data_IF_134652292613
#
_entry.id   IF_134652292613
#
_cell.length_a   1.000
_cell.length_b   1.000
_cell.length_c   1.000
_cell.angle_alpha   90.00
_cell.angle_beta   90.00
_cell.angle_gamma   90.00
#
_symmetry.space_group_name_H-M   'P 1'
#
loop_
_entity.id
_entity.type
_entity.pdbx_description
1 polymer ?
#
# COMPACT_ATOMS: atom_id res chain seq x y z
N UNK A 1 -4.39 -12.70 -9.19
CA UNK A 1 -3.88 -11.64 -8.63
C UNK A 1 -2.30 -11.89 -9.38
N UNK A 2 -1.74 -12.93 -9.35
CA UNK A 2 -0.18 -12.79 -9.64
C UNK A 2 0.19 -12.50 -11.22
N UNK A 3 -1.01 -12.32 -12.05
CA UNK A 3 -1.18 -12.18 -13.37
C UNK A 3 -1.34 -10.53 -13.92
N UNK A 4 -1.58 -9.62 -13.04
CA UNK A 4 -2.03 -8.42 -13.12
C UNK A 4 -0.44 -7.72 -12.45
N UNK A 5 -0.23 -8.22 -11.47
CA UNK A 5 1.28 -7.59 -11.01
C UNK A 5 2.60 -7.87 -12.02
N UNK A 6 2.55 -9.60 -12.89
CA UNK A 6 3.41 -9.44 -13.88
C UNK A 6 3.10 -8.49 -15.01
N UNK A 7 1.82 -8.49 -15.63
CA UNK A 7 1.31 -7.61 -17.08
C UNK A 7 1.50 -6.38 -16.56
N UNK A 8 1.54 -5.33 -15.43
CA UNK A 8 1.83 -4.31 -15.07
C UNK A 8 3.38 -3.89 -14.75
N UNK A 9 4.16 -5.11 -14.26
CA UNK A 9 5.63 -5.06 -14.71
C UNK A 9 6.33 -5.21 -15.90
N UNK A 10 5.62 -5.95 -16.70
CA UNK A 10 5.63 -5.87 -18.45
C UNK A 10 5.58 -4.91 -19.48
N UNK A 11 4.40 -4.04 -18.79
CA UNK A 11 4.69 -2.86 -19.70
C UNK A 11 5.50 -1.60 -18.75
N UNK A 12 5.94 -2.03 -18.16
CA UNK A 12 6.78 -0.70 -17.69
C UNK A 12 8.47 -1.38 -17.46
N UNK A 13 8.92 -2.54 -17.66
CA UNK A 13 9.95 -2.92 -18.23
C UNK A 13 10.31 -2.32 -19.15
N UNK A 14 10.49 -1.16 -19.40
CA UNK A 14 10.93 -0.35 -20.41
C UNK A 14 12.43 -1.09 -21.23
N UNK A 15 12.40 -1.99 -22.53
CA UNK A 15 13.10 -2.79 -23.12
C UNK A 15 14.47 -1.35 -23.48
N UNK A 16 13.91 -0.24 -23.37
CA UNK A 16 14.34 0.60 -23.97
C UNK A 16 16.07 1.29 -23.39
N UNK A 17 16.63 0.45 -22.53
CA UNK A 17 18.11 0.70 -22.55
C UNK A 17 19.17 -0.74 -22.29
N UNK A 18 17.42 -1.45 -21.97
CA UNK A 18 17.98 -3.31 -22.37
C UNK A 18 18.66 -4.12 -23.42
N UNK A 19 18.28 -2.94 -24.71
CA UNK A 19 18.40 -3.57 -25.84
C UNK A 19 19.24 -2.98 -26.62
N UNK A 20 20.13 -1.58 -26.35
CA UNK A 20 20.96 -1.67 -27.10
C UNK A 20 21.35 -2.51 -27.70
N UNK A 21 21.86 -2.82 -29.36
CA UNK A 21 21.97 -3.67 -30.07
C UNK A 21 23.63 -3.60 -29.62
N UNK A 22 24.40 -5.05 -29.10
CA UNK A 22 25.78 -5.18 -28.66
C UNK A 22 26.33 -4.47 -29.90
N UNK A 23 27.23 -3.46 -29.32
CA UNK A 23 28.39 -2.75 -30.35
C UNK A 23 29.74 -3.40 -29.86
N UNK A 24 30.49 -3.66 -30.89
CA UNK A 24 31.42 -4.32 -30.42
C UNK A 24 32.29 -4.42 -29.39
N UNK A 25 32.70 -5.48 -29.04
CA UNK A 25 33.63 -5.08 -27.54
C UNK A 25 34.59 -4.67 -27.50
N UNK A 26 35.63 -4.05 -28.38
CA UNK A 26 36.74 -3.42 -28.59
C UNK A 26 36.88 -2.14 -28.75
N UNK A 27 36.21 -1.67 -26.92
CA UNK A 27 36.55 -0.21 -26.79
C UNK A 27 38.00 0.00 -27.25
N UNK A 28 38.02 1.10 -28.78
CA UNK A 28 39.37 1.39 -29.03
C UNK A 28 40.36 2.76 -28.02
N UNK A 29 41.13 1.14 -27.75
CA UNK A 29 42.23 2.16 -27.17
C UNK A 29 42.86 2.81 -27.45
N UNK A 30 43.54 4.50 -26.70
CA UNK A 30 43.84 5.22 -27.11
C UNK A 30 43.92 6.40 -28.19
N UNK A 31 43.41 7.29 -28.52
CA UNK A 31 43.58 8.39 -28.47
C UNK A 31 42.95 9.56 -27.57
N UNK A 32 44.25 9.97 -27.02
CA UNK A 32 44.24 10.75 -25.92
C UNK A 32 45.30 12.15 -26.32
N UNK A 33 44.38 13.27 -26.44
CA UNK A 33 44.90 14.10 -27.31
C UNK A 33 44.86 15.39 -26.38
N UNK A 34 45.86 16.15 -25.49
CA UNK A 34 45.11 17.35 -24.63
C UNK A 34 46.23 17.77 -24.53
N UNK A 35 45.89 19.38 -23.88
CA UNK A 35 47.02 19.91 -22.69
C UNK A 35 46.92 19.75 -21.47
N UNK A 36 47.94 19.30 -21.22
CA UNK A 36 47.67 18.38 -19.56
C UNK A 36 49.42 18.50 -19.13
N UNK A 37 49.37 19.27 -17.96
CA UNK A 37 50.56 19.36 -16.64
C UNK A 37 50.43 17.85 -15.58
N UNK A 38 50.77 17.25 -16.16
CA UNK A 38 50.57 15.55 -15.39
C UNK A 38 49.26 15.10 -15.68
N UNK A 39 48.57 15.09 -14.82
CA UNK A 39 47.37 14.90 -14.76
C UNK A 39 46.11 15.88 -14.55
N UNK A 40 46.32 16.82 -14.74
CA UNK A 40 45.72 17.87 -14.91
C UNK A 40 45.90 18.94 -15.94
N UNK A 41 44.60 18.94 -16.29
CA UNK A 41 44.49 20.03 -17.74
C UNK A 41 42.81 19.51 -18.66
N UNK A 42 42.90 19.93 -20.17
CA UNK A 42 42.10 19.62 -21.07
C UNK A 42 42.24 18.37 -21.51
N UNK A 43 41.58 17.08 -21.90
CA UNK A 43 41.83 15.74 -22.53
C UNK A 43 40.90 16.02 -23.66
N UNK A 44 40.74 14.88 -24.97
CA UNK A 44 39.97 14.82 -25.92
C UNK A 44 39.93 13.17 -25.83
N UNK A 45 39.18 12.69 -26.09
CA UNK A 45 39.41 10.77 -26.18
C UNK A 45 39.42 10.18 -24.48
N UNK A 46 39.22 8.93 -25.06
CA UNK A 46 39.34 7.68 -24.02
C UNK A 46 40.81 8.22 -23.03
N UNK A 47 41.28 8.71 -22.49
CA UNK A 47 42.43 8.69 -21.48
C UNK A 47 42.64 7.83 -20.25
N UNK A 48 43.31 7.80 -19.49
CA UNK A 48 43.76 7.62 -18.36
C UNK A 48 42.80 8.64 -17.25
N UNK A 49 43.47 8.41 -16.14
CA UNK A 49 42.92 9.38 -14.73
C UNK A 49 43.36 10.55 -15.19
N UNK A 50 41.94 11.70 -15.04
CA UNK A 50 42.64 13.21 -15.55
C UNK A 50 41.34 13.84 -14.34
N UNK A 51 42.09 15.06 -14.01
CA UNK A 51 41.51 16.25 -13.26
C UNK A 51 41.40 17.75 -14.40
N UNK A 52 40.40 18.37 -14.72
CA UNK A 52 40.17 19.17 -15.59
C UNK A 52 38.50 18.72 -16.41
N UNK A 53 38.49 18.75 -17.28
CA UNK A 53 38.11 19.21 -18.67
C UNK A 53 38.07 17.88 -19.47
N UNK A 54 37.44 16.94 -19.87
CA UNK A 54 37.33 16.06 -20.71
C UNK A 54 36.07 16.07 -21.84
N UNK A 55 36.73 16.25 -23.25
CA UNK A 55 35.59 15.83 -24.69
C UNK A 55 35.60 14.58 -24.60
N UNK A 56 34.82 13.54 -25.04
CA UNK A 56 34.79 12.42 -25.63
C UNK A 56 33.77 12.59 -27.03
N UNK A 57 34.09 11.73 -27.54
CA UNK A 57 32.80 11.23 -28.79
C UNK A 57 32.10 10.60 -28.25
N UNK A 58 32.74 9.54 -27.34
CA UNK A 58 31.46 8.33 -26.47
C UNK A 58 32.39 8.12 -25.33
N UNK A 59 31.65 7.89 -24.13
CA UNK A 59 31.93 6.97 -22.65
C UNK A 59 32.22 5.98 -22.81
N UNK A 60 33.83 5.51 -22.38
CA UNK A 60 33.95 3.82 -22.63
C UNK A 60 35.51 3.84 -21.79
N UNK A 61 36.69 3.43 -22.37
CA UNK A 61 37.44 2.83 -21.42
C UNK A 61 38.37 4.30 -20.92
N UNK A 62 37.77 5.00 -19.86
CA UNK A 62 38.62 5.97 -19.12
C UNK A 62 38.71 5.01 -17.92
N UNK A 63 39.47 5.67 -16.73
CA UNK A 63 39.34 5.37 -15.49
C UNK A 63 38.69 6.23 -14.37
N UNK A 64 39.35 7.49 -14.14
CA UNK A 64 38.57 8.48 -14.15
C UNK A 64 39.20 9.87 -14.22
N UNK A 65 37.81 10.60 -14.16
CA UNK A 65 37.76 11.69 -14.78
C UNK A 65 36.83 12.89 -13.12
N UNK A 66 38.01 13.44 -12.38
CA UNK A 66 37.87 14.68 -11.06
C UNK A 66 37.71 15.84 -12.04
N UNK A 67 36.28 16.46 -12.44
CA UNK A 67 35.93 18.03 -13.31
C UNK A 67 34.89 17.48 -13.60
N UNK A 68 34.99 17.84 -15.32
CA UNK A 68 34.28 17.82 -15.61
C UNK A 68 34.29 17.28 -17.39
N UNK A 69 33.32 16.33 -17.58
CA UNK A 69 33.01 14.98 -18.44
C UNK A 69 32.03 15.57 -19.59
N UNK A 70 32.49 15.67 -20.60
CA UNK A 70 31.62 15.78 -21.93
C UNK A 70 31.48 14.74 -22.97
N UNK A 71 30.16 14.52 -23.17
CA UNK A 71 30.65 13.32 -24.33
C UNK A 71 29.31 13.54 -25.35
N UNK A 72 29.19 13.39 -26.59
CA UNK A 72 28.73 13.75 -27.70
C UNK A 72 28.14 12.70 -28.37
N UNK A 73 28.35 11.48 -28.40
CA UNK A 73 27.53 10.34 -28.65
C UNK A 73 27.14 9.37 -27.43
N UNK A 74 26.52 8.30 -27.66
CA UNK A 74 25.73 6.95 -27.09
C UNK A 74 26.90 6.57 -26.79
N UNK A 75 26.95 6.25 -24.84
CA UNK A 75 28.07 5.12 -24.67
C UNK A 75 28.57 4.03 -24.98
N UNK A 76 29.52 3.18 -24.57
CA UNK A 76 30.01 2.34 -24.79
C UNK A 76 28.76 1.14 -23.77
N UNK A 77 28.26 -0.34 -23.88
CA UNK A 77 27.32 -0.98 -23.39
C UNK A 77 27.92 -1.07 -22.08
N UNK A 78 29.22 -0.80 -21.28
CA UNK A 78 29.98 -0.84 -20.24
C UNK A 78 30.73 0.03 -19.65
N UNK A 79 30.43 1.67 -19.73
CA UNK A 79 31.41 2.17 -19.25
C UNK A 79 32.23 2.30 -17.94
N UNK A 80 32.99 1.83 -18.03
CA UNK A 80 34.65 1.60 -16.78
C UNK A 80 34.88 2.61 -15.82
N UNK A 81 34.45 3.95 -16.02
CA UNK A 81 35.32 5.18 -15.73
C UNK A 81 34.05 5.69 -14.79
N UNK A 82 35.15 6.51 -13.83
CA UNK A 82 34.27 6.68 -12.85
C UNK A 82 34.22 8.45 -12.90
N UNK A 83 33.05 9.23 -12.87
CA UNK A 83 33.10 10.58 -12.78
C UNK A 83 32.53 11.56 -11.75
N UNK A 84 33.58 12.30 -10.70
CA UNK A 84 33.69 12.91 -9.97
C UNK A 84 33.27 14.56 -10.40
N UNK A 85 32.20 15.54 -10.46
CA UNK A 85 32.33 16.61 -10.71
C UNK A 85 31.06 16.64 -11.81
N UNK A 86 30.98 17.06 -13.05
CA UNK A 86 30.22 17.63 -13.73
C UNK A 86 30.47 16.21 -14.76
N UNK A 87 29.26 15.56 -15.37
CA UNK A 87 29.12 14.85 -16.40
C UNK A 87 27.84 15.35 -17.69
N UNK A 88 28.13 15.74 -18.66
CA UNK A 88 27.21 15.94 -19.26
C UNK A 88 27.56 15.31 -21.01
N UNK A 89 25.96 14.86 -21.24
CA UNK A 89 26.20 13.65 -22.24
C UNK A 89 25.66 14.70 -23.42
N UNK A 90 25.47 14.68 -24.71
CA UNK A 90 24.58 14.88 -25.58
C UNK A 90 23.62 13.87 -25.87
N UNK A 91 23.94 12.69 -26.18
CA UNK A 91 22.96 11.70 -26.34
C UNK A 91 22.96 11.14 -25.03
N UNK A 92 23.65 10.80 -24.00
CA UNK A 92 24.28 10.30 -23.07
C UNK A 92 24.97 10.43 -21.98
N UNK A 93 25.08 11.02 -20.72
CA UNK A 93 26.13 11.06 -19.67
C UNK A 93 26.10 9.48 -18.94
N UNK A 94 27.40 8.94 -19.08
CA UNK A 94 27.77 7.60 -18.81
C UNK A 94 28.87 7.33 -18.05
N UNK A 95 28.86 5.99 -17.15
CA UNK A 95 30.35 5.76 -16.66
C UNK A 95 29.64 4.19 -15.60
N UNK A 96 30.79 4.12 -15.04
CA UNK A 96 30.96 3.28 -13.63
C UNK A 96 30.29 3.84 -13.04
N UNK A 97 30.56 5.01 -12.19
CA UNK A 97 30.04 5.29 -11.21
C UNK A 97 30.01 7.35 -11.56
N UNK A 98 29.25 7.56 -11.22
CA UNK A 98 28.58 9.46 -11.58
C UNK A 98 28.43 10.09 -10.12
N UNK A 99 28.96 10.64 -9.92
CA UNK A 99 29.05 11.44 -8.87
C UNK A 99 29.35 12.82 -8.89
N UNK A 100 28.54 13.49 -7.82
CA UNK A 100 27.87 15.18 -8.67
C UNK A 100 27.13 15.59 -9.34
N UNK A 101 26.75 16.44 -10.30
CA UNK A 101 25.80 16.37 -11.73
C UNK A 101 25.72 15.62 -12.51
N UNK A 102 24.98 14.30 -13.09
CA UNK A 102 24.55 14.45 -14.25
C UNK A 102 23.89 14.51 -14.93
N UNK A 103 23.41 15.00 -16.38
CA UNK A 103 23.10 15.28 -17.22
C UNK A 103 22.86 14.53 -18.63
N UNK A 104 22.21 14.34 -19.11
CA UNK A 104 22.10 14.00 -20.73
C UNK A 104 21.06 14.20 -20.87
N UNK A 105 20.82 14.89 -22.47
CA UNK A 105 19.34 15.01 -23.36
C UNK A 105 18.54 13.85 -23.52
N UNK A 106 19.41 12.49 -24.14
CA UNK A 106 18.67 11.59 -24.29
C UNK A 106 18.69 10.66 -22.50
N UNK A 107 19.54 10.79 -22.27
CA UNK A 107 19.78 9.97 -20.90
C UNK A 107 21.03 10.24 -19.86
N UNK A 108 20.85 9.65 -18.61
CA UNK A 108 22.01 9.39 -17.73
C UNK A 108 22.20 7.50 -17.54
N UNK A 109 23.23 7.40 -17.34
CA UNK A 109 23.80 5.43 -17.46
C UNK A 109 24.77 5.32 -16.79
N UNK A 110 24.64 4.74 -15.38
CA UNK A 110 25.60 4.30 -14.62
C UNK A 110 25.48 2.77 -15.01
N UNK A 111 26.96 2.06 -14.79
CA UNK A 111 27.03 0.35 -14.93
C UNK A 111 27.36 0.05 -13.45
N UNK A 112 27.11 1.02 -12.30
CA UNK A 112 27.44 0.81 -10.78
C UNK A 112 26.35 1.86 -10.23
N UNK A 113 26.93 2.93 -9.57
CA UNK A 113 26.00 3.79 -8.51
C UNK A 113 26.05 5.15 -9.13
N UNK A 114 24.76 5.61 -9.04
CA UNK A 114 24.82 7.33 -9.58
C UNK A 114 24.67 7.97 -8.23
N UNK A 115 25.29 9.36 -7.81
CA UNK A 115 25.51 9.78 -6.47
C UNK A 115 24.85 11.06 -6.91
N UNK A 116 24.44 12.06 -6.21
CA UNK A 116 24.28 13.77 -6.45
C UNK A 116 22.93 13.99 -7.67
N UNK A 117 22.81 14.96 -8.34
CA UNK A 117 21.92 15.57 -9.44
C UNK A 117 22.28 14.74 -10.48
N UNK A 118 20.77 14.10 -11.24
CA UNK A 118 21.39 12.96 -11.95
C UNK A 118 19.64 13.30 -12.73
N UNK A 119 20.35 14.24 -13.97
CA UNK A 119 19.28 14.46 -14.82
C UNK A 119 19.01 13.76 -16.39
N UNK A 120 18.27 12.99 -16.62
CA UNK A 120 17.68 11.99 -18.16
C UNK A 120 16.94 12.73 -18.78
N UNK A 121 16.85 13.64 -19.78
CA UNK A 121 16.31 14.03 -20.57
C UNK A 121 15.11 13.36 -21.08
N UNK A 122 15.24 11.92 -21.66
CA UNK A 122 14.44 10.71 -21.80
C UNK A 122 14.53 10.10 -20.55
N UNK A 123 15.05 9.21 -20.14
CA UNK A 123 15.62 8.43 -19.15
C UNK A 123 16.89 8.69 -18.26
N UNK A 124 16.84 7.76 -16.91
CA UNK A 124 17.62 7.60 -16.00
C UNK A 124 17.84 5.93 -15.70
N UNK A 125 18.75 5.71 -15.78
CA UNK A 125 19.45 4.33 -15.78
C UNK A 125 20.18 3.80 -14.33
N UNK A 126 20.40 3.29 -13.50
CA UNK A 126 21.46 3.08 -12.60
C UNK A 126 21.67 1.23 -12.46
N UNK A 127 22.66 0.52 -12.43
CA UNK A 127 22.58 -0.62 -12.05
C UNK A 127 22.52 -1.29 -10.49
N UNK A 128 24.14 0.04 -9.73
CA UNK A 128 23.63 0.26 -8.46
C UNK A 128 22.77 1.22 -8.25
N UNK A 129 22.80 1.81 -6.84
CA UNK A 129 22.45 2.28 -6.70
C UNK A 129 21.98 4.05 -6.80
N UNK A 130 20.79 4.77 -7.08
CA UNK A 130 20.41 6.47 -7.29
C UNK A 130 20.06 6.76 -5.84
N UNK A 131 21.29 7.84 -5.93
CA UNK A 131 20.84 8.62 -4.61
C UNK A 131 21.15 9.87 -5.16
N UNK A 132 20.13 10.98 -4.17
CA UNK A 132 20.45 12.44 -4.04
C UNK A 132 18.75 12.59 -5.14
N UNK A 133 19.15 13.55 -6.35
CA UNK A 133 17.86 14.12 -6.85
C UNK A 133 17.70 13.13 -8.36
N UNK A 134 17.07 12.15 -8.41
CA UNK A 134 17.03 11.55 -9.61
C UNK A 134 15.99 11.91 -10.12
N UNK A 135 16.32 12.19 -11.73
CA UNK A 135 15.04 12.78 -12.67
C UNK A 135 15.15 12.25 -13.92
N UNK A 136 14.37 11.41 -14.28
CA UNK A 136 14.42 10.77 -16.00
C UNK A 136 12.61 11.34 -16.69
N UNK A 137 12.77 11.93 -17.67
CA UNK A 137 11.97 12.24 -18.22
C UNK A 137 11.08 11.82 -18.55
N UNK A 138 11.33 10.44 -18.85
CA UNK A 138 10.25 9.67 -19.47
C UNK A 138 9.96 8.14 -18.26
N UNK A 139 11.16 8.12 -17.59
CA UNK A 139 11.47 7.32 -16.25
C UNK A 139 12.99 6.87 -15.40
N UNK A 140 13.00 6.59 -14.21
CA UNK A 140 14.06 6.08 -13.47
C UNK A 140 13.80 4.56 -13.48
N UNK A 141 15.20 4.24 -13.63
CA UNK A 141 14.96 2.63 -13.04
C UNK A 141 16.42 2.59 -12.15
N UNK A 142 16.65 2.19 -10.83
CA UNK A 142 17.54 1.71 -10.03
C UNK A 142 17.96 0.27 -9.42
N UNK A 143 18.61 -0.48 -10.31
CA UNK A 143 18.90 -2.04 -9.83
C UNK A 143 19.10 -2.18 -8.69
N UNK A 144 20.17 -1.11 -7.71
CA UNK A 144 20.47 -1.77 -6.25
C UNK A 144 19.27 -1.27 -5.31
N UNK A 145 18.90 0.19 -5.67
CA UNK A 145 17.73 0.97 -5.01
C UNK A 145 17.56 2.39 -5.28
N UNK A 146 17.08 3.35 -4.79
CA UNK A 146 16.56 4.48 -5.18
C UNK A 146 16.57 4.94 -4.00
N UNK A 147 17.45 6.31 -3.52
CA UNK A 147 17.31 7.38 -2.30
C UNK A 147 17.45 8.50 -2.30
N UNK A 148 16.82 9.63 -2.56
CA UNK A 148 16.24 10.62 -2.21
C UNK A 148 14.56 11.83 -2.86
N UNK A 149 15.14 11.95 -3.57
CA UNK A 149 13.99 12.92 -4.96
C UNK A 149 14.22 11.80 -6.29
N UNK A 150 13.05 10.84 -6.24
CA UNK A 150 12.88 10.34 -7.45
C UNK A 150 12.23 11.06 -8.63
N UNK A 151 11.60 10.79 -9.61
CA UNK A 151 10.69 11.38 -10.21
C UNK A 151 10.93 10.86 -11.82
N UNK A 152 10.30 10.37 -11.95
CA UNK A 152 9.73 9.86 -13.50
C UNK A 152 8.48 10.19 -13.80
N UNK A 153 8.74 10.87 -15.62
CA UNK A 153 7.40 11.46 -16.15
C UNK A 153 6.29 10.25 -16.38
N UNK A 154 6.79 8.98 -16.41
CA UNK A 154 5.80 8.11 -16.74
C UNK A 154 5.91 6.90 -15.55
N UNK A 155 7.28 6.32 -15.25
CA UNK A 155 7.55 5.38 -14.47
C UNK A 155 8.95 5.49 -13.29
N UNK A 156 8.90 4.99 -12.26
CA UNK A 156 10.00 4.65 -11.70
C UNK A 156 9.99 3.40 -11.04
N UNK A 157 11.29 2.63 -11.73
CA UNK A 157 11.48 1.22 -11.16
C UNK A 157 12.31 1.08 -10.35
N UNK A 158 12.56 0.21 -9.19
CA UNK A 158 13.27 -0.32 -8.40
C UNK A 158 13.42 -1.72 -7.98
N UNK A 159 14.75 -2.22 -8.42
CA UNK A 159 14.68 -3.80 -7.56
C UNK A 159 15.38 -3.56 -6.89
N UNK A 160 15.66 -2.83 -5.59
CA UNK A 160 16.02 -2.47 -4.52
C UNK A 160 14.93 -1.88 -3.75
N UNK A 161 15.25 -0.86 -2.65
CA UNK A 161 14.23 -0.19 -1.94
C UNK A 161 14.37 1.14 -2.40
N UNK A 162 13.14 1.72 -2.17
CA UNK A 162 13.52 3.10 -2.51
C UNK A 162 12.65 3.96 -1.40
N UNK A 163 13.72 4.81 -0.92
CA UNK A 163 13.84 6.03 0.24
C UNK A 163 13.30 7.24 -0.03
N UNK A 164 12.32 8.19 0.37
CA UNK A 164 12.59 9.22 0.58
C UNK A 164 11.34 9.95 -0.74
N UNK A 165 11.45 10.40 -1.32
CA UNK A 165 10.21 11.17 -2.29
C UNK A 165 10.33 10.61 -3.80
N UNK A 166 9.45 9.61 -4.15
CA UNK A 166 9.03 9.39 -5.18
C UNK A 166 7.67 9.48 -5.86
N UNK A 167 8.15 10.12 -7.15
CA UNK A 167 6.97 10.81 -7.81
C UNK A 167 7.11 9.83 -9.19
N UNK A 168 5.80 10.03 -9.99
CA UNK A 168 5.63 9.22 -11.61
C UNK A 168 4.19 9.77 -11.68
N UNK A 169 4.33 9.51 -13.12
CA UNK A 169 3.00 10.43 -13.97
C UNK A 169 2.53 8.71 -13.97
N UNK A 170 2.77 7.78 -13.80
CA UNK A 170 2.16 6.52 -14.23
C UNK A 170 2.06 6.02 -12.89
N UNK A 171 3.67 5.06 -12.80
CA UNK A 171 3.53 4.40 -11.74
C UNK A 171 4.48 4.18 -11.46
N UNK A 172 4.43 3.52 -10.11
CA UNK A 172 5.74 3.74 -9.14
C UNK A 172 6.16 2.06 -8.54
N UNK A 173 7.24 1.47 -9.05
CA UNK A 173 7.18 -0.24 -8.67
C UNK A 173 8.18 -0.09 -7.70
N UNK A 174 8.74 -1.12 -6.86
CA UNK A 174 9.57 -1.55 -6.07
C UNK A 174 9.76 -3.13 -5.84
N UNK A 175 10.31 -3.42 -5.64
CA UNK A 175 11.18 -5.13 -5.81
C UNK A 175 10.90 -5.37 -4.09
N UNK A 176 11.24 -4.40 -3.75
CA UNK A 176 11.37 -4.48 -1.72
C UNK A 176 10.25 -3.27 -1.58
N UNK A 177 11.40 -2.86 -0.19
CA UNK A 177 10.43 -1.55 0.44
C UNK A 177 10.42 -0.39 -0.35
N UNK A 178 9.37 0.44 0.22
CA UNK A 178 9.41 1.58 0.00
C UNK A 178 9.08 2.69 1.03
N UNK A 179 9.34 3.74 1.38
CA UNK A 179 9.44 4.54 2.75
C UNK A 179 9.77 6.24 2.33
N UNK A 180 8.92 6.43 2.53
CA UNK A 180 8.88 8.29 2.28
C UNK A 180 7.24 8.50 1.91
N UNK A 181 7.39 9.30 0.65
CA UNK A 181 6.48 10.11 -0.29
C UNK A 181 6.13 9.37 -1.43
N UNK A 182 5.06 8.75 -1.39
CA UNK A 182 5.43 7.69 -2.65
C UNK A 182 3.66 7.88 -3.62
N UNK A 183 3.89 9.01 -4.54
CA UNK A 183 3.03 9.30 -5.64
C UNK A 183 3.15 8.84 -7.37
N UNK A 184 1.87 7.99 -7.30
CA UNK A 184 1.70 7.94 -8.63
C UNK A 184 0.33 8.43 -9.73
N UNK A 185 0.07 8.77 -10.54
CA UNK A 185 -0.61 8.67 -11.29
C UNK A 185 -1.68 7.10 -11.17
N UNK A 186 -1.62 6.67 -11.63
CA UNK A 186 -2.49 5.69 -11.91
C UNK A 186 -1.60 4.56 -10.63
N UNK A 187 -0.74 3.92 -10.25
CA UNK A 187 -0.54 3.39 -8.91
C UNK A 187 0.54 3.06 -8.73
N UNK A 188 1.22 2.97 -7.34
CA UNK A 188 2.04 2.36 -6.39
C UNK A 188 1.96 0.95 -6.25
N UNK A 189 3.01 0.11 -6.34
CA UNK A 189 3.25 -1.55 -6.02
C UNK A 189 4.64 -1.52 -5.45
N UNK A 190 4.79 -2.77 -4.58
CA UNK A 190 5.78 -2.52 -3.55
C UNK A 190 5.40 -4.47 -3.28
N UNK A 191 6.79 -4.73 -3.51
CA UNK A 191 6.82 -6.18 -2.92
C UNK A 191 7.29 -6.61 -1.20
N UNK A 192 7.56 -5.45 -1.36
CA UNK A 192 8.04 -5.16 0.62
C UNK A 192 6.94 -4.56 1.28
N UNK A 193 7.32 -3.75 2.55
CA UNK A 193 6.60 -2.60 2.92
C UNK A 193 6.21 -1.52 2.33
N UNK A 194 4.90 -0.62 2.54
CA UNK A 194 5.37 0.67 2.16
C UNK A 194 4.57 1.73 3.26
N UNK A 195 5.80 1.85 3.37
CA UNK A 195 5.69 3.09 4.63
C UNK A 195 5.25 4.79 3.89
N UNK A 196 4.80 5.51 4.68
CA UNK A 196 4.95 6.96 4.95
C UNK A 196 3.38 7.26 4.28
N UNK A 197 3.39 8.65 3.39
CA UNK A 197 2.59 8.63 2.69
C UNK A 197 2.81 8.20 1.01
N UNK A 198 1.53 6.95 0.66
CA UNK A 198 1.32 6.34 -0.13
C UNK A 198 0.02 6.93 -0.99
N UNK A 199 0.27 7.35 -2.38
CA UNK A 199 -0.63 7.41 -3.20
C UNK A 199 -0.96 7.40 -4.59
N UNK A 200 -1.99 6.50 -5.23
CA UNK A 200 -2.24 5.65 -6.26
C UNK A 200 -3.28 6.44 -6.59
N UNK A 201 -3.47 6.73 -8.00
CA UNK A 201 -4.43 7.41 -8.68
C UNK A 201 -5.42 6.33 -8.49
N UNK A 202 -5.15 4.75 -9.09
CA UNK A 202 -6.28 4.07 -9.32
C UNK A 202 -6.40 2.63 -7.98
N UNK A 203 -4.43 2.86 -7.91
CA UNK A 203 -4.29 1.56 -6.89
C UNK A 203 -2.89 1.51 -6.29
N UNK A 204 -3.08 0.85 -4.51
CA UNK A 204 -2.03 0.56 -4.54
C UNK A 204 -2.08 -1.17 -3.93
N UNK A 205 -0.78 -1.36 -4.21
CA UNK A 205 -0.53 -3.15 -3.79
C UNK A 205 0.86 -3.13 -3.15
N UNK A 206 0.76 -3.69 -1.97
CA UNK A 206 1.87 -4.02 -1.49
C UNK A 206 1.78 -5.19 -0.47
N UNK A 207 2.73 -6.34 -1.08
CA UNK A 207 2.90 -7.78 -0.46
C UNK A 207 3.01 -7.48 0.98
N UNK A 208 4.23 -6.81 1.88
CA UNK A 208 3.96 -6.33 3.12
C UNK A 208 3.52 -5.75 3.82
N UNK A 209 3.83 -4.94 4.96
CA UNK A 209 2.83 -4.15 5.87
C UNK A 209 2.73 -2.47 4.76
N UNK A 210 1.50 -2.07 5.17
CA UNK A 210 1.22 -0.84 4.64
C UNK A 210 0.95 -0.13 5.58
N UNK A 211 2.09 1.02 5.81
CA UNK A 211 1.80 1.61 6.98
C UNK A 211 1.90 3.59 6.96
N UNK A 212 1.14 4.10 7.71
CA UNK A 212 1.14 6.02 7.60
C UNK A 212 -0.56 6.09 6.61
N UNK A 213 0.01 6.84 5.80
CA UNK A 213 -1.82 7.54 4.96
C UNK A 213 -1.42 6.36 3.59
N UNK A 214 -2.05 5.89 3.47
CA UNK A 214 -2.70 5.30 2.11
C UNK A 214 -4.04 5.49 1.66
N UNK A 215 -3.22 5.75 0.16
CA UNK A 215 -4.56 6.20 -0.27
C UNK A 215 -4.93 5.98 -1.98
N UNK A 216 -6.35 5.85 -2.30
CA UNK A 216 -6.73 5.08 -3.68
C UNK A 216 -7.77 5.25 -4.06
N UNK A 217 -7.74 5.67 -5.57
CA UNK A 217 -9.26 5.97 -5.87
C UNK A 217 -10.01 5.04 -6.06
N UNK A 218 -9.70 3.91 -6.60
CA UNK A 218 -10.30 2.33 -6.78
C UNK A 218 -10.03 1.39 -5.46
N UNK A 219 -9.07 1.29 -4.90
CA UNK A 219 -8.80 0.35 -4.14
C UNK A 219 -7.51 -0.28 -3.79
N UNK A 220 -7.06 -0.31 -2.41
CA UNK A 220 -5.81 -0.64 -1.97
C UNK A 220 -5.62 -2.19 -1.46
N UNK A 221 -4.71 -2.76 -1.81
CA UNK A 221 -4.52 -4.30 -1.38
C UNK A 221 -3.03 -4.52 -0.76
N UNK A 222 -3.58 -4.77 0.65
CA UNK A 222 -2.14 -5.49 1.55
C UNK A 222 -2.64 -7.25 1.75
N UNK A 223 -1.05 -7.57 1.69
CA UNK A 223 -0.95 -9.15 2.06
C UNK A 223 -0.71 -8.62 3.87
N UNK A 224 0.23 -7.90 4.29
CA UNK A 224 0.48 -7.60 5.82
C UNK A 224 -0.73 -6.72 6.21
N UNK A 225 -0.40 -6.15 7.52
CA UNK A 225 -1.42 -5.86 7.59
C UNK A 225 -1.73 -4.23 7.34
N UNK A 226 -2.55 -3.87 7.92
CA UNK A 226 -2.55 -1.75 7.25
C UNK A 226 -2.45 -0.99 8.35
N UNK A 227 -1.97 -0.35 8.57
CA UNK A 227 -2.06 0.35 10.10
C UNK A 227 -1.59 2.19 9.66
N UNK A 228 -2.52 3.06 10.44
CA UNK A 228 -2.57 4.51 10.39
C UNK A 228 -3.76 4.65 9.45
N UNK A 229 -3.77 5.96 8.32
CA UNK A 229 -4.84 5.91 7.47
C UNK A 229 -5.03 5.56 6.46
N UNK A 230 -6.14 4.50 6.00
CA UNK A 230 -6.21 3.98 5.06
C UNK A 230 -7.42 4.14 4.29
N UNK A 231 -7.86 5.15 3.00
CA UNK A 231 -8.33 5.35 2.28
C UNK A 231 -8.78 4.59 0.64
N UNK A 232 -10.08 3.47 0.52
CA UNK A 232 -10.00 2.79 -0.82
C UNK A 232 -11.61 3.51 -1.31
N UNK A 233 -11.58 3.98 -2.53
CA UNK A 233 -13.03 4.40 -3.12
C UNK A 233 -13.64 3.33 -3.44
N UNK A 234 -13.35 2.11 -4.11
CA UNK A 234 -14.10 1.20 -4.16
C UNK A 234 -14.03 0.36 -2.50
N UNK A 235 -12.75 0.23 -2.50
CA UNK A 235 -12.43 -0.98 -1.38
C UNK A 235 -10.59 -1.16 -1.17
N UNK A 236 -11.13 -1.55 0.75
CA UNK A 236 -9.33 -1.61 1.56
C UNK A 236 -9.42 -3.48 1.72
N UNK A 237 -8.51 -3.78 1.75
CA UNK A 237 -8.25 -5.67 1.57
C UNK A 237 -7.30 -5.97 2.36
N UNK A 238 -6.98 -6.16 2.89
CA UNK A 238 -5.40 -6.79 3.92
C UNK A 238 -5.55 -8.31 4.39
N UNK A 239 -4.63 -8.67 4.27
CA UNK A 239 -4.63 -10.29 4.74
C UNK A 239 -4.27 -10.20 6.12
N UNK A 240 -3.53 -9.95 6.66
CA UNK A 240 -2.56 -9.41 8.00
C UNK A 240 -3.73 -7.96 8.73
N UNK A 241 -5.00 -7.81 8.43
CA UNK A 241 -5.99 -6.86 9.20
C UNK A 241 -5.72 -5.49 9.03
N UNK A 242 -6.47 -4.88 9.67
CA UNK A 242 -6.41 -2.87 9.73
C UNK A 242 -6.92 -2.89 11.24
N UNK A 243 -5.69 -1.64 11.21
CA UNK A 243 -5.68 -1.01 12.50
C UNK A 243 -5.40 0.35 12.28
N UNK A 244 -6.39 1.32 12.96
CA UNK A 244 -6.44 3.10 12.79
C UNK A 244 -7.46 3.11 12.11
N UNK A 245 -7.79 4.29 11.02
CA UNK A 245 -9.09 4.94 10.18
C UNK A 245 -8.98 3.86 9.28
N UNK A 246 -10.01 3.08 8.42
CA UNK A 246 -9.98 2.43 7.39
C UNK A 246 -11.23 3.14 7.19
N UNK A 247 -11.23 3.84 5.57
CA UNK A 247 -12.53 4.13 5.06
C UNK A 247 -12.67 3.39 3.21
N UNK A 248 -13.67 3.05 2.93
CA UNK A 248 -13.85 2.49 1.57
C UNK A 248 -15.32 3.11 1.10
N UNK A 249 -15.31 2.73 -0.03
CA UNK A 249 -16.69 3.24 -0.62
C UNK A 249 -17.49 2.44 -1.00
N UNK A 250 -17.06 0.81 -1.14
CA UNK A 250 -17.90 -0.08 -1.06
C UNK A 250 -17.86 -1.32 0.24
N UNK A 251 -16.39 -1.22 0.16
CA UNK A 251 -16.08 -2.85 0.90
C UNK A 251 -14.65 -2.61 1.90
N UNK A 252 -14.70 -2.99 2.93
CA UNK A 252 -13.57 -3.15 4.10
C UNK A 252 -13.41 -4.97 4.44
N UNK A 253 -12.15 -5.09 3.90
CA UNK A 253 -11.55 -6.63 4.19
C UNK A 253 -10.49 -6.85 4.94
N UNK A 254 -10.39 -7.71 5.92
CA UNK A 254 -9.27 -8.01 6.92
C UNK A 254 -9.56 -8.98 7.46
N UNK A 255 -8.38 -9.80 7.10
CA UNK A 255 -8.87 -11.14 6.97
C UNK A 255 -8.31 -11.32 8.89
N UNK A 256 -7.02 -10.83 9.53
CA UNK A 256 -6.58 -10.61 10.05
C UNK A 256 -7.44 -9.75 11.57
N UNK A 257 -8.75 -9.37 11.26
CA UNK A 257 -9.15 -8.33 11.95
C UNK A 257 -9.77 -7.18 11.85
N UNK A 258 -10.14 -5.94 12.39
CA UNK A 258 -10.12 -4.44 11.87
C UNK A 258 -10.30 -4.00 13.19
N UNK A 259 -9.53 -3.14 13.69
CA UNK A 259 -9.69 -2.32 14.89
C UNK A 259 -8.94 -0.87 14.98
N UNK A 260 -9.87 -0.06 15.10
CA UNK A 260 -10.05 1.39 15.37
C UNK A 260 -11.01 1.79 14.62
N UNK A 261 -11.26 2.96 13.65
CA UNK A 261 -12.62 3.93 13.62
C UNK A 261 -12.74 2.93 11.47
N UNK A 262 -13.81 2.13 11.05
CA UNK A 262 -13.64 1.75 10.35
C UNK A 262 -15.07 1.85 9.49
N UNK A 263 -15.15 2.77 8.39
CA UNK A 263 -16.44 3.37 7.95
C UNK A 263 -16.25 2.44 6.45
N UNK A 264 -17.48 1.54 5.82
CA UNK A 264 -17.78 1.05 4.52
C UNK A 264 -19.25 1.75 4.08
N UNK A 265 -19.03 1.50 2.58
CA UNK A 265 -20.79 2.19 2.19
C UNK A 265 -21.65 1.11 2.08
N UNK A 266 -20.96 -0.21 2.13
CA UNK A 266 -21.51 -1.47 1.75
C UNK A 266 -21.42 -2.60 2.79
N UNK A 267 -20.20 -2.95 2.69
CA UNK A 267 -20.09 -3.39 3.95
C UNK A 267 -18.43 -3.82 4.41
N UNK A 268 -18.14 -4.36 5.71
CA UNK A 268 -17.32 -4.82 6.25
C UNK A 268 -17.36 -6.18 6.69
N UNK A 269 -15.93 -6.93 6.45
CA UNK A 269 -15.68 -8.17 6.87
C UNK A 269 -14.60 -8.63 8.00
N UNK A 270 -14.13 -9.06 8.74
CA UNK A 270 -12.90 -9.96 9.40
C UNK A 270 -13.21 -11.50 8.75
N UNK A 271 -12.08 -11.96 8.47
CA UNK A 271 -11.95 -13.29 8.19
C UNK A 271 -12.38 -14.18 9.19
N UNK A 272 -10.77 -14.06 10.25
CA UNK A 272 -10.81 -14.38 11.12
C UNK A 272 -10.37 -14.16 12.37
N UNK A 273 -10.31 -12.52 12.32
CA UNK A 273 -9.93 -11.83 13.44
C UNK A 273 -11.47 -10.95 13.82
N UNK A 274 -11.57 -9.98 15.30
CA UNK A 274 -12.58 -9.32 15.30
C UNK A 274 -12.46 -8.09 14.76
N UNK A 275 -13.72 -7.63 14.83
CA UNK A 275 -13.77 -6.17 14.44
C UNK A 275 -14.25 -5.33 15.71
N UNK A 276 -13.36 -4.07 16.15
CA UNK A 276 -13.46 -3.53 17.56
C UNK A 276 -13.15 -1.85 17.17
N UNK A 277 -13.79 -1.95 17.82
CA UNK A 277 -13.69 0.00 18.04
C UNK A 277 -14.97 0.92 18.03
N UNK A 278 -15.09 1.59 16.23
CA UNK A 278 -16.48 2.43 15.60
C UNK A 278 -16.34 1.97 14.68
N UNK A 279 -17.43 1.18 14.07
CA UNK A 279 -17.41 0.58 13.03
C UNK A 279 -19.13 1.23 12.67
N UNK A 280 -19.06 1.61 10.86
CA UNK A 280 -20.06 2.24 10.55
C UNK A 280 -20.13 1.24 9.19
N UNK A 281 -20.89 0.58 8.76
CA UNK A 281 -21.66 -0.50 7.43
C UNK A 281 -22.92 0.12 6.51
N UNK A 282 -22.54 0.16 5.37
CA UNK A 282 -24.16 0.55 4.95
C UNK A 282 -25.22 -0.75 4.94
N UNK A 283 -24.58 -1.77 4.55
CA UNK A 283 -25.57 -3.25 4.35
C UNK A 283 -25.46 -4.34 5.65
N UNK A 284 -23.63 -4.52 5.78
CA UNK A 284 -23.87 -5.34 6.97
C UNK A 284 -22.37 -5.63 7.31
N UNK A 285 -22.50 -6.04 8.53
CA UNK A 285 -20.79 -6.39 9.60
C UNK A 285 -20.86 -7.88 9.36
N UNK A 286 -19.57 -8.81 8.76
CA UNK A 286 -19.29 -9.81 9.73
C UNK A 286 -18.04 -9.88 10.06
N UNK A 287 -17.73 -10.95 11.45
CA UNK A 287 -16.72 -11.33 12.12
C UNK A 287 -16.22 -12.38 11.97
N UNK A 288 -15.55 -13.43 11.25
CA UNK A 288 -15.10 -14.41 12.15
C UNK A 288 -14.93 -15.02 13.22
N UNK A 289 -15.24 -13.84 14.00
CA UNK A 289 -14.42 -13.70 15.77
C UNK A 289 -15.27 -13.33 16.25
N UNK A 290 -15.13 -12.07 16.90
CA UNK A 290 -15.60 -11.32 17.62
C UNK A 290 -16.50 -9.76 17.27
N UNK A 291 -17.14 -8.74 17.68
CA UNK A 291 -17.81 -7.53 17.50
C UNK A 291 -17.72 -6.84 18.38
N UNK A 292 -17.05 -5.79 18.80
CA UNK A 292 -16.84 -5.02 20.16
C UNK A 292 -16.71 -3.75 20.04
N UNK A 293 -17.21 -2.87 20.62
CA UNK A 293 -17.73 -1.63 20.56
C UNK A 293 -19.01 -0.87 19.94
N UNK A 294 -18.73 0.13 19.06
CA UNK A 294 -20.00 0.86 18.60
C UNK A 294 -19.98 0.47 17.39
N UNK A 295 -21.21 -0.75 16.49
CA UNK A 295 -21.47 -0.89 15.55
C UNK A 295 -22.65 -0.23 15.39
N UNK A 296 -22.91 -0.07 13.58
CA UNK A 296 -23.64 0.37 13.01
C UNK A 296 -23.99 0.15 11.47
N UNK A 297 -25.15 -1.05 11.54
CA UNK A 297 -25.51 -0.85 9.79
C UNK A 297 -26.67 -0.49 9.98
N UNK A 298 -27.29 -0.24 8.61
CA UNK A 298 -28.29 -0.21 8.38
C UNK A 298 -29.50 -1.94 8.29
N UNK A 299 -28.11 -3.08 7.74
CA UNK A 299 -28.80 -4.51 7.65
C UNK A 299 -28.62 -5.44 8.43
N UNK A 300 -27.71 -6.18 8.47
CA UNK A 300 -27.39 -7.25 9.15
C UNK A 300 -25.95 -7.37 9.94
N UNK A 301 -25.94 -7.56 11.14
CA UNK A 301 -23.97 -7.93 12.05
C UNK A 301 -24.15 -9.37 12.36
N UNK A 302 -23.32 -9.26 11.94
CA UNK A 302 -22.82 -11.60 12.34
C UNK A 302 -21.87 -11.55 12.86
N UNK A 303 -21.76 -12.13 13.88
CA UNK A 303 -20.05 -12.51 14.74
C UNK A 303 -20.03 -13.84 14.58
N UNK A 304 -18.79 -14.78 14.57
CA UNK A 304 -19.30 -16.33 15.49
C UNK A 304 -19.28 -16.67 16.65
N UNK A 305 -18.97 -15.77 17.53
CA UNK A 305 -18.67 -15.69 19.05
C UNK A 305 -19.27 -14.79 19.49
N UNK A 306 -18.97 -13.69 19.49
CA UNK A 306 -19.91 -12.48 20.15
C UNK A 306 -20.05 -11.18 19.85
N UNK A 307 -21.11 -10.41 20.04
CA UNK A 307 -21.16 -9.00 19.41
C UNK A 307 -21.32 -8.60 21.34
N UNK A 308 -20.45 -7.63 21.47
CA UNK A 308 -20.60 -6.55 22.61
C UNK A 308 -20.36 -5.22 22.66
N UNK A 309 -20.98 -4.57 23.03
CA UNK A 309 -20.63 -3.17 23.71
C UNK A 309 -22.70 -2.38 22.96
N UNK A 310 -22.16 -0.92 22.11
CA UNK A 310 -23.83 -0.83 21.34
C UNK A 310 -23.72 -0.91 20.04
N UNK A 311 -24.85 -1.50 19.92
CA UNK A 311 -24.85 -2.05 18.58
C UNK A 311 -26.05 -2.12 17.85
N UNK A 312 -26.26 -1.53 16.88
CA UNK A 312 -27.43 -1.35 16.08
C UNK A 312 -27.70 -1.91 14.23
N UNK A 313 -28.62 -2.82 14.27
CA UNK A 313 -28.53 -3.18 13.06
C UNK A 313 -30.32 -2.57 12.72
N UNK A 314 -30.51 -2.19 11.26
CA UNK A 314 -31.78 -1.88 10.68
C UNK A 314 -32.41 -2.89 10.19
N UNK A 315 -31.88 -4.17 10.05
CA UNK A 315 -32.58 -5.42 10.58
C UNK A 315 -31.84 -6.79 11.25
N UNK A 316 -30.89 -7.63 11.24
CA UNK A 316 -30.76 -8.72 12.04
C UNK A 316 -28.92 -8.41 12.99
N UNK A 317 -29.51 -8.92 14.17
CA UNK A 317 -27.94 -9.09 15.21
C UNK A 317 -28.24 -10.95 15.00
N UNK A 318 -26.98 -11.24 14.58
CA UNK A 318 -26.94 -12.55 14.52
C UNK A 318 -25.49 -13.41 15.97
N UNK A 319 -24.86 -13.91 16.91
CA UNK A 319 -24.06 -14.64 17.39
C UNK A 319 -24.92 -15.18 18.87
N UNK A 320 -23.84 -16.29 18.64
CA UNK A 320 -24.14 -16.77 19.78
C UNK A 320 -23.96 -16.24 21.37
N UNK A 321 -23.31 -15.14 21.83
CA UNK A 321 -23.47 -14.22 22.92
C UNK A 321 -23.53 -12.57 22.13
N UNK A 322 -24.31 -11.81 22.92
CA UNK A 322 -24.92 -10.75 22.53
C UNK A 322 -24.72 -10.06 23.82
N UNK A 323 -24.04 -8.99 24.17
CA UNK A 323 -23.89 -8.35 25.45
C UNK A 323 -23.97 -7.01 25.16
N UNK A 324 -24.71 -5.87 25.85
CA UNK A 324 -24.92 -4.60 26.02
C UNK A 324 -25.66 -4.29 25.88
N UNK A 325 -26.28 -2.96 24.85
CA UNK A 325 -27.00 -2.35 24.48
C UNK A 325 -27.33 -2.72 23.13
N UNK A 326 -28.28 -3.18 22.69
CA UNK A 326 -28.50 -3.91 21.25
C UNK A 326 -30.06 -3.32 20.82
N UNK A 327 -29.50 -2.87 19.40
CA UNK A 327 -31.08 -2.42 18.83
C UNK A 327 -31.00 -2.95 17.57
N UNK A 328 -31.80 -4.07 17.21
CA UNK A 328 -32.21 -4.26 15.96
C UNK A 328 -33.75 -4.40 15.38
N UNK A 329 -33.92 -3.45 14.56
CA UNK A 329 -35.49 -2.72 13.86
C UNK A 329 -36.05 -4.24 13.66
N UNK A 330 -35.33 -5.64 13.34
CA UNK A 330 -36.48 -6.63 12.92
C UNK A 330 -35.90 -8.23 14.06
N UNK A 331 -34.83 -8.60 14.23
CA UNK A 331 -34.01 -10.03 14.76
C UNK A 331 -33.59 -9.89 15.38
N UNK A 332 -33.12 -10.68 16.76
CA UNK A 332 -32.14 -10.44 17.55
C UNK A 332 -31.91 -12.35 17.62
N UNK A 333 -30.68 -12.82 17.39
CA UNK A 333 -30.86 -13.80 17.48
C UNK A 333 -29.33 -14.54 18.41
N UNK A 334 -29.44 -15.12 19.30
CA UNK A 334 -28.34 -15.24 20.04
C UNK A 334 -28.08 -16.40 21.16
N UNK A 335 -27.55 -17.41 21.13
CA UNK A 335 -27.48 -18.26 22.20
C UNK A 335 -27.83 -17.84 23.84
N UNK A 336 -26.62 -16.52 24.40
CA UNK A 336 -27.10 -16.01 25.32
C UNK A 336 -27.18 -14.39 24.82
N UNK A 337 -27.67 -14.00 25.70
CA UNK A 337 -28.28 -12.63 25.34
C UNK A 337 -28.47 -11.81 27.08
N UNK A 338 -27.36 -10.48 26.96
CA UNK A 338 -27.14 -10.27 28.40
C UNK A 338 -27.36 -8.49 28.24
N UNK A 339 -27.96 -7.69 28.99
CA UNK A 339 -27.67 -6.42 28.91
C UNK A 339 -29.14 -5.93 28.39
N UNK A 340 -29.25 -4.70 27.58
CA UNK A 340 -30.48 -3.88 27.08
C UNK A 340 -30.69 -4.23 25.59
N UNK A 341 -31.56 -5.03 25.18
CA UNK A 341 -31.63 -5.09 24.29
C UNK A 341 -33.34 -4.78 23.27
N UNK A 342 -33.04 -4.11 22.26
CA UNK A 342 -34.76 -3.74 21.39
C UNK A 342 -34.72 -4.49 19.81
N UNK A 343 -35.54 -5.15 19.82
CA UNK A 343 -35.86 -6.08 18.84
C UNK A 343 -37.27 -5.95 18.25
N UNK A 344 -38.15 -6.11 17.14
CA UNK A 344 -39.56 -6.84 17.03
C UNK A 344 -39.48 -8.32 17.54
N UNK A 345 -38.78 -8.88 17.05
CA UNK A 345 -38.34 -10.37 17.46
C UNK A 345 -36.82 -10.64 17.91
N UNK A 346 -37.20 -11.42 19.45
CA UNK A 346 -36.19 -12.29 20.08
C UNK A 346 -35.87 -13.41 20.20
N UNK A 347 -35.24 -14.16 19.82
CA UNK A 347 -35.19 -15.81 19.97
C UNK A 347 -33.80 -16.14 20.50
N UNK A 348 -33.52 -16.10 21.93
CA UNK A 348 -32.39 -16.34 22.92
C UNK A 348 -32.55 -18.14 23.40
N UNK A 349 -31.64 -19.57 22.42
CA UNK A 349 -31.48 -20.02 23.01
C UNK A 349 -31.76 -20.82 24.65
N UNK A 350 -30.89 -20.11 24.94
CA UNK A 350 -30.26 -20.59 26.58
C UNK A 350 -31.06 -19.58 27.36
N UNK A 351 -30.14 -18.47 27.52
CA UNK A 351 -30.63 -18.10 28.83
C UNK A 351 -30.51 -16.18 28.46
N UNK A 352 -31.56 -15.09 28.93
CA UNK A 352 -31.63 -14.46 28.54
C UNK A 352 -31.28 -13.30 29.51
N UNK A 353 -30.59 -12.68 30.11
CA UNK A 353 -30.23 -11.57 31.22
C UNK A 353 -30.10 -10.52 30.89
N UNK A 354 -31.21 -9.62 31.83
CA UNK A 354 -31.65 -8.20 31.68
C UNK A 354 -33.02 -7.83 30.93
N UNK A 355 -32.96 -6.73 30.38
CA UNK A 355 -34.28 -6.23 29.82
C UNK A 355 -34.18 -6.08 28.62
N UNK A 356 -35.49 -6.81 27.83
CA UNK A 356 -35.58 -7.17 26.41
C UNK A 356 -37.11 -6.20 26.10
N UNK A 357 -36.61 -5.91 24.84
CA UNK A 357 -37.91 -5.17 24.68
C UNK A 357 -37.95 -5.42 22.97
N UNK A 358 -39.62 -5.89 22.91
CA UNK A 358 -40.01 -6.60 21.44
C UNK A 358 -41.44 -6.86 21.31
N UNK A 359 -41.67 -7.29 19.98
CA UNK A 359 -43.38 -7.75 19.79
C UNK A 359 -43.64 -9.06 20.67
N UNK A 360 -42.50 -10.34 19.79
CA UNK A 360 -42.19 -11.40 20.36
C UNK A 360 -40.68 -11.41 21.01
N UNK A 361 -40.93 -12.11 22.35
CA UNK A 361 -39.71 -12.53 23.15
C UNK A 361 -39.70 -14.09 23.50
N UNK A 362 -38.74 -14.91 22.75
CA UNK A 362 -38.75 -15.94 23.01
C UNK A 362 -36.82 -16.71 24.08
N UNK A 363 -36.83 -17.43 24.92
CA UNK A 363 -35.66 -17.81 25.68
C UNK A 363 -36.33 -19.30 26.65
N UNK A 364 -35.22 -19.91 26.62
CA UNK A 364 -35.40 -21.17 27.36
C UNK A 364 -35.22 -20.85 28.77
N UNK A 365 -34.42 -19.98 29.55
CA UNK A 365 -34.80 -19.68 30.74
C UNK A 365 -34.17 -17.66 30.81
N UNK A 366 -34.72 -17.34 31.61
CA UNK A 366 -34.92 -16.11 32.28
C UNK A 366 -34.36 -15.42 33.35
N UNK A 367 -33.62 -14.63 33.40
CA UNK A 367 -32.92 -13.46 34.28
C UNK A 367 -33.19 -12.17 34.78
N UNK A 368 -34.42 -11.63 34.21
CA UNK A 368 -34.36 -10.24 34.09
C UNK A 368 -36.14 -9.98 33.48
N UNK A 369 -36.11 -9.13 32.58
CA UNK A 369 -37.79 -8.70 32.32
C UNK A 369 -37.62 -8.96 30.66
N UNK A 370 -38.77 -9.49 30.01
CA UNK A 370 -39.58 -9.02 28.44
C UNK A 370 -40.40 -8.16 28.41
N UNK A 371 -40.59 -7.52 27.68
CA UNK A 371 -41.60 -6.51 27.71
C UNK A 371 -41.82 -6.77 26.06
N UNK A 372 -43.43 -6.94 25.93
CA UNK A 372 -43.49 -7.31 24.72
C UNK A 372 -45.12 -8.05 24.23
N UNK A 373 -45.51 -7.78 23.27
CA UNK A 373 -47.16 -8.32 22.66
C UNK A 373 -47.24 -10.05 23.13
N UNK A 374 -45.70 -10.20 23.37
CA UNK A 374 -46.05 -11.97 23.41
C UNK A 374 -44.61 -12.63 24.00
N UNK A 375 -44.59 -13.18 25.23
CA UNK A 375 -43.18 -13.19 26.00
C UNK A 375 -43.16 -14.87 26.36
N UNK A 376 -41.98 -15.29 25.77
CA UNK A 376 -42.07 -17.07 26.03
C UNK A 376 -41.01 -17.83 26.81
N UNK A 377 -41.09 -18.36 27.54
CA UNK A 377 -39.86 -18.76 28.49
C UNK A 377 -40.48 -20.65 29.23
N UNK A 378 -39.28 -20.85 28.64
CA UNK A 378 -39.76 -22.62 28.83
C UNK A 378 -39.50 -22.95 30.04
N UNK A 379 -38.48 -22.26 30.87
CA UNK A 379 -38.34 -22.84 31.93
C UNK A 379 -39.53 -22.50 33.06
N UNK A 380 -40.28 -21.52 32.74
CA UNK A 380 -41.49 -21.71 33.32
C UNK A 380 -42.62 -22.42 33.40
N UNK A 381 -43.37 -22.12 34.30
CA UNK A 381 -44.35 -23.13 34.51
C UNK A 381 -45.56 -23.36 33.38
N UNK A 382 -46.05 -24.00 33.33
CA UNK A 382 -46.83 -24.18 32.53
C UNK A 382 -47.88 -23.09 31.79
N UNK A 383 -48.46 -22.14 33.00
CA UNK A 383 -49.02 -21.72 33.00
C UNK A 383 -48.82 -19.90 32.80
N UNK A 384 -46.91 -19.89 33.48
CA UNK A 384 -46.62 -18.41 32.83
C UNK A 384 -45.29 -18.73 31.60
N UNK A 385 -45.35 -20.05 30.72
CA UNK A 385 -44.30 -19.85 29.80
C UNK A 385 -44.97 -18.45 28.50
N UNK A 386 -46.30 -18.57 28.42
CA UNK A 386 -46.28 -17.33 27.54
C UNK A 386 -46.82 -16.84 28.45
N UNK A 387 -46.84 -15.19 28.06
CA UNK A 387 -47.54 -14.29 29.01
C UNK A 387 -47.40 -13.00 28.00
N UNK A 388 -48.69 -12.07 28.12
CA UNK A 388 -48.57 -11.57 27.31
C UNK A 388 -47.94 -9.95 27.81
N UNK A 389 -47.56 -8.82 27.44
CA UNK A 389 -47.04 -7.62 28.20
C UNK A 389 -45.93 -7.91 28.92
N UNK A 390 -45.58 -8.64 29.64
CA UNK A 390 -44.65 -8.56 30.40
C UNK A 390 -44.35 -10.03 31.14
N UNK A 391 -42.89 -10.34 31.16
CA UNK A 391 -42.75 -11.52 31.80
C UNK A 391 -41.71 -11.35 32.72
N UNK A 392 -41.13 -11.48 33.60
CA UNK A 392 -39.94 -11.27 34.79
C UNK A 392 -39.94 -12.51 35.38
N UNK A 393 -38.65 -12.52 35.72
CA UNK A 393 -37.88 -13.69 36.77
C UNK A 393 -36.92 -13.43 36.97
N UNK A 394 -36.48 -13.37 38.09
CA UNK A 394 -34.96 -13.10 39.36
C UNK A 394 -34.23 -14.09 39.73
#
# INVERSE_FOLDING_TARGET
MRTFAITFMLLFSMPAFAGWPADSTDVPGDGNWGLMAGNAGVSVGNGQDMTGIRFAWRDGAFVRVNGMNFSLWKPYNDPKGDVNGFSFGVVAAAGHRLTGISTGLGGVFASDDLTGVNIGGLGLYARGEATGINIGGLGAVGQGGMAGINIGGLGIVSQGAMVGVNIAGLGVVSQQSMAGINLAGLGTVSEGNMIGINAGGLGLVSKGEMSGVNYATLGTVSEGPMTGLSFGGLGLVSQGGMHGIAVAGLGLVGKGGITGIAVSGIGMAAGEGSITGVQVAGVGMVSGDAITGLSVTAGMIRAKHRIAGVTVAGYRLAAPEITGLNVAAGWTDADVLSGVSCAAYHQTGDVQKGVVIGVFNTTDDLQGIQIGVLNHVASNPPWARWLPFINAKF
#
